data_IF_501930198218
#
_entry.id   IF_501930198218
#
_cell.length_a   1.000
_cell.length_b   1.000
_cell.length_c   1.000
_cell.angle_alpha   90.00
_cell.angle_beta   90.00
_cell.angle_gamma   90.00
#
_symmetry.space_group_name_H-M   'P 1'
#
loop_
_entity.id
_entity.type
_entity.pdbx_description
1 polymer ?
#
# COMPACT_ATOMS: atom_id res chain seq x y z
N UNK A 1 16.12 40.48 -15.06
CA UNK A 1 16.80 39.99 -13.46
C UNK A 1 16.19 38.42 -13.61
N UNK A 2 16.89 37.78 -13.74
CA UNK A 2 16.77 36.34 -13.05
C UNK A 2 16.21 35.65 -11.74
N UNK A 3 14.79 35.82 -11.19
CA UNK A 3 14.68 35.80 -9.53
C UNK A 3 15.88 34.98 -9.06
N UNK A 4 16.08 34.78 -8.06
CA UNK A 4 16.83 33.75 -7.45
C UNK A 4 16.39 32.27 -7.38
N UNK A 5 17.23 31.92 -8.18
CA UNK A 5 16.46 30.02 -8.66
C UNK A 5 15.69 29.61 -7.41
N UNK A 6 15.51 28.30 -7.49
CA UNK A 6 14.95 27.32 -6.67
C UNK A 6 15.64 27.45 -5.87
N UNK A 7 15.30 27.58 -4.27
CA UNK A 7 16.17 27.43 -2.90
C UNK A 7 15.75 25.79 -2.37
N UNK A 8 16.70 24.94 -2.14
CA UNK A 8 16.45 24.26 -1.13
C UNK A 8 16.97 24.12 0.15
N UNK A 9 15.81 24.72 0.85
CA UNK A 9 16.32 24.84 2.63
C UNK A 9 16.53 23.59 2.72
N UNK A 10 15.85 22.77 3.55
CA UNK A 10 15.40 22.08 3.53
C UNK A 10 16.56 20.36 3.26
N UNK A 11 16.76 20.16 2.08
CA UNK A 11 17.78 19.62 1.68
C UNK A 11 19.22 20.08 2.07
N UNK A 12 19.51 21.24 2.05
CA UNK A 12 20.48 22.12 2.78
C UNK A 12 20.64 21.30 4.36
N UNK A 13 19.80 21.54 4.77
CA UNK A 13 19.57 21.29 6.23
C UNK A 13 20.10 19.72 6.81
N UNK A 14 19.37 19.02 5.91
CA UNK A 14 19.79 17.65 5.93
C UNK A 14 21.07 17.29 5.27
N UNK A 15 21.78 17.74 4.38
CA UNK A 15 22.98 18.10 3.87
C UNK A 15 24.06 17.92 5.24
N UNK A 16 23.81 19.26 5.61
CA UNK A 16 24.24 19.32 6.57
C UNK A 16 24.29 18.92 8.39
N UNK A 17 23.65 17.81 7.98
CA UNK A 17 23.03 17.13 9.38
C UNK A 17 22.05 18.03 10.23
N UNK A 18 21.41 18.99 10.32
CA UNK A 18 20.96 20.10 11.01
C UNK A 18 19.76 19.86 11.35
N UNK A 19 19.37 18.73 11.83
CA UNK A 19 18.31 18.13 12.22
C UNK A 19 17.34 19.07 13.26
N UNK A 20 17.87 19.89 14.40
CA UNK A 20 17.31 21.01 15.13
C UNK A 20 17.09 21.92 13.98
N UNK A 21 17.56 22.68 13.31
CA UNK A 21 17.38 23.53 12.28
C UNK A 21 15.86 23.59 11.21
N UNK A 22 16.40 21.87 10.70
CA UNK A 22 15.14 21.37 10.24
C UNK A 22 13.89 21.10 10.48
N UNK A 23 13.82 20.86 11.75
CA UNK A 23 12.74 20.70 12.95
C UNK A 23 12.27 21.90 12.95
N UNK A 24 13.30 23.17 13.29
CA UNK A 24 12.20 24.75 13.26
C UNK A 24 11.73 25.27 12.28
N UNK A 25 12.51 24.51 10.57
CA UNK A 25 12.19 25.14 9.68
C UNK A 25 10.59 24.33 9.11
N UNK A 26 10.52 23.19 9.60
CA UNK A 26 9.28 22.77 9.18
C UNK A 26 7.91 23.28 10.27
N UNK A 27 8.53 23.52 11.42
CA UNK A 27 7.63 24.07 12.12
C UNK A 27 6.83 25.33 11.71
N UNK A 28 7.70 25.98 10.83
CA UNK A 28 7.03 27.81 9.98
C UNK A 28 6.20 26.68 9.05
N UNK A 29 6.35 25.93 8.50
CA UNK A 29 5.14 25.78 7.31
C UNK A 29 5.50 26.34 6.06
N UNK A 30 6.59 27.00 5.91
CA UNK A 30 7.34 27.84 4.85
C UNK A 30 7.69 27.15 3.59
N UNK A 31 8.23 25.61 4.16
CA UNK A 31 8.63 25.05 3.14
C UNK A 31 8.07 23.55 2.88
N UNK A 32 7.99 23.21 1.70
CA UNK A 32 7.33 22.32 0.80
C UNK A 32 8.09 20.63 1.05
N UNK A 33 8.02 20.18 2.36
CA UNK A 33 8.73 19.03 2.68
C UNK A 33 8.55 17.85 1.39
N UNK A 34 7.71 18.24 0.51
CA UNK A 34 7.75 17.43 -0.72
C UNK A 34 8.51 17.40 -1.97
N UNK A 35 9.03 18.89 -1.83
CA UNK A 35 10.09 19.62 -2.89
C UNK A 35 11.31 18.41 -3.26
N UNK A 36 11.36 18.40 -4.68
CA UNK A 36 12.82 17.73 -5.06
C UNK A 36 14.11 18.53 -4.86
N UNK A 37 14.98 17.93 -5.07
CA UNK A 37 16.15 18.83 -5.46
C UNK A 37 16.07 18.63 -6.96
N UNK A 38 17.58 19.01 -7.98
CA UNK A 38 17.50 19.21 -8.91
C UNK A 38 17.75 17.37 -9.34
N UNK A 39 17.93 16.28 -8.53
CA UNK A 39 18.64 14.78 -8.98
C UNK A 39 16.86 14.50 -8.57
N UNK A 40 15.88 15.12 -8.49
CA UNK A 40 14.63 14.20 -8.36
C UNK A 40 14.29 13.94 -7.02
N UNK A 41 15.09 14.61 -5.62
CA UNK A 41 14.74 13.62 -4.46
C UNK A 41 14.30 14.54 -3.41
N UNK A 42 13.35 13.78 -2.67
CA UNK A 42 12.53 14.62 -1.57
C UNK A 42 13.91 15.01 -0.51
N UNK A 43 13.21 15.90 0.40
CA UNK A 43 14.35 15.75 1.66
C UNK A 43 14.07 14.51 2.61
N UNK A 44 13.40 13.81 2.48
CA UNK A 44 12.97 12.02 3.41
C UNK A 44 14.04 11.43 2.41
N UNK A 45 14.47 11.14 1.68
CA UNK A 45 15.21 10.37 -0.05
C UNK A 45 16.64 10.51 0.46
N UNK A 46 16.90 12.00 0.59
CA UNK A 46 18.28 12.77 1.00
C UNK A 46 18.48 12.35 2.06
N UNK A 47 17.69 12.46 3.35
CA UNK A 47 17.51 12.09 4.72
C UNK A 47 18.32 10.71 4.85
N UNK A 48 17.78 9.52 4.39
CA UNK A 48 17.85 8.20 4.39
C UNK A 48 18.94 7.72 3.43
N UNK A 49 19.62 8.29 2.19
CA UNK A 49 20.70 8.15 0.98
C UNK A 49 22.13 8.69 2.21
N UNK A 50 21.79 9.41 2.96
CA UNK A 50 22.96 9.99 3.89
C UNK A 50 23.31 9.20 5.08
N UNK A 51 22.19 8.21 5.41
CA UNK A 51 21.71 8.11 6.58
C UNK A 51 22.21 8.38 7.92
N UNK A 52 20.98 9.64 7.89
CA UNK A 52 20.63 10.49 8.52
C UNK A 52 19.58 10.35 9.30
N UNK A 53 19.80 9.31 10.65
CA UNK A 53 18.83 9.18 11.44
C UNK A 53 17.33 10.06 11.66
N UNK A 54 18.30 10.76 12.35
CA UNK A 54 17.81 12.16 13.20
C UNK A 54 16.74 12.73 11.97
N UNK A 55 17.35 13.20 11.17
CA UNK A 55 16.66 14.12 10.35
C UNK A 55 15.33 13.34 9.40
N UNK A 56 15.23 12.27 9.37
CA UNK A 56 14.88 10.66 8.73
C UNK A 56 13.24 11.41 9.71
N UNK A 57 13.43 10.94 11.16
CA UNK A 57 12.90 11.32 12.42
C UNK A 57 12.05 12.67 12.72
N UNK A 58 12.54 13.25 12.10
CA UNK A 58 11.86 14.92 11.58
C UNK A 58 11.20 14.81 10.78
N UNK A 59 11.73 14.66 9.50
CA UNK A 59 10.67 14.66 7.98
C UNK A 59 9.15 13.40 8.41
N UNK A 60 9.63 12.32 8.77
CA UNK A 60 8.76 11.64 8.94
C UNK A 60 7.55 11.61 10.41
N UNK A 61 8.13 12.44 10.91
CA UNK A 61 7.27 13.15 11.83
C UNK A 61 6.29 14.26 11.61
N UNK A 62 6.75 15.21 10.47
CA UNK A 62 5.91 16.26 9.89
C UNK A 62 5.20 15.23 8.36
N UNK A 63 5.29 14.39 8.47
CA UNK A 63 4.22 13.39 7.62
C UNK A 63 4.84 13.76 6.65
N UNK A 64 6.71 13.83 5.98
CA UNK A 64 6.51 13.43 4.53
C UNK A 64 6.74 11.54 4.35
N UNK A 65 5.97 11.94 2.55
CA UNK A 65 5.84 10.76 2.05
C UNK A 65 6.94 9.88 1.83
N UNK A 66 6.62 8.68 2.67
CA UNK A 66 7.37 7.65 2.63
C UNK A 66 7.30 6.22 1.43
N UNK A 67 6.20 6.51 0.56
CA UNK A 67 5.71 5.48 -0.44
C UNK A 67 5.99 6.68 -1.59
N UNK A 68 6.66 7.71 -1.58
CA UNK A 68 7.32 8.29 -2.57
C UNK A 68 8.91 7.80 -3.48
N UNK A 69 8.44 6.58 -4.71
CA UNK A 69 9.08 6.51 -5.53
C UNK A 69 10.36 7.38 -5.92
N UNK A 70 11.71 6.98 -6.05
CA UNK A 70 12.80 7.94 -6.68
C UNK A 70 13.06 8.16 -8.10
N UNK A 71 13.24 9.18 -8.88
CA UNK A 71 13.13 9.50 -10.48
C UNK A 71 14.32 8.08 -10.81
N UNK A 72 14.45 6.92 -10.21
CA UNK A 72 15.46 5.61 -10.43
C UNK A 72 14.08 4.38 -10.67
N UNK A 73 13.20 5.03 -9.81
CA UNK A 73 11.70 4.01 -9.58
C UNK A 73 12.18 3.00 -8.48
N UNK A 74 12.86 3.92 -7.28
CA UNK A 74 13.29 2.79 -6.02
C UNK A 74 12.43 3.78 -5.13
N UNK A 75 11.64 2.71 -3.87
CA UNK A 75 10.87 3.71 -2.63
C UNK A 75 12.04 3.45 -1.43
N UNK A 76 11.60 4.69 -0.63
CA UNK A 76 12.28 4.76 0.26
C UNK A 76 12.95 3.64 0.83
N UNK A 77 11.85 2.93 1.01
CA UNK A 77 12.42 1.84 1.82
C UNK A 77 13.29 0.78 1.33
N UNK A 78 13.30 0.69 -0.24
CA UNK A 78 14.62 0.07 -0.63
C UNK A 78 15.97 0.93 -0.33
N UNK A 79 16.07 2.30 -0.37
CA UNK A 79 17.30 2.89 -0.01
C UNK A 79 17.15 2.48 1.10
N UNK A 80 16.16 2.70 2.53
CA UNK A 80 16.30 2.41 3.89
C UNK A 80 17.56 1.20 4.13
N UNK A 81 16.84 0.04 3.15
CA UNK A 81 17.37 -1.30 3.50
C UNK A 81 19.33 -1.23 2.64
N UNK A 82 19.48 -0.30 1.88
CA UNK A 82 20.66 -0.26 1.46
C UNK A 82 21.80 0.32 2.37
N UNK A 83 21.30 0.69 3.52
CA UNK A 83 22.06 1.42 3.94
C UNK A 83 22.84 0.79 4.85
N UNK A 84 22.00 -0.99 5.71
CA UNK A 84 22.53 -1.29 6.38
C UNK A 84 21.72 -1.46 7.37
N UNK A 85 21.16 -0.48 8.16
CA UNK A 85 20.77 -0.27 9.10
C UNK A 85 19.03 -0.26 9.62
N UNK A 86 19.01 -1.41 10.67
CA UNK A 86 18.19 -1.97 11.33
C UNK A 86 17.20 -0.98 11.86
N UNK A 87 17.66 0.39 12.51
CA UNK A 87 16.93 1.28 13.05
C UNK A 87 16.84 2.10 11.82
N UNK A 88 17.23 2.47 10.95
CA UNK A 88 16.13 3.32 9.71
C UNK A 88 15.47 1.84 9.30
N UNK A 89 15.52 1.22 8.82
CA UNK A 89 14.36 0.15 7.99
C UNK A 89 13.21 -0.07 9.11
N UNK A 90 13.43 -0.05 10.24
CA UNK A 90 12.35 -0.45 11.55
C UNK A 90 11.64 1.17 11.34
N UNK A 91 12.55 2.20 11.34
CA UNK A 91 11.45 3.23 11.46
C UNK A 91 10.81 3.72 9.97
N UNK A 92 11.19 3.73 8.86
CA UNK A 92 10.61 3.44 7.77
C UNK A 92 9.71 2.67 7.46
N UNK A 93 9.30 1.07 7.55
CA UNK A 93 8.84 0.48 7.27
C UNK A 93 7.06 0.76 8.36
N UNK A 94 7.73 1.28 9.98
CA UNK A 94 6.64 1.66 10.06
C UNK A 94 5.78 2.99 10.26
N UNK A 95 6.44 3.86 9.30
CA UNK A 95 5.79 5.16 9.11
C UNK A 95 5.13 4.57 7.80
N UNK A 96 5.80 3.81 7.06
CA UNK A 96 4.88 3.51 5.92
C UNK A 96 3.41 2.74 5.84
N UNK A 97 3.75 1.86 6.98
CA UNK A 97 2.33 1.31 7.53
C UNK A 97 1.67 1.92 8.19
N UNK A 98 1.83 2.81 8.86
CA UNK A 98 1.36 3.81 9.86
C UNK A 98 0.82 5.00 8.14
N UNK A 99 1.34 5.21 7.44
CA UNK A 99 0.99 6.26 6.26
C UNK A 99 -0.20 5.50 6.03
N UNK A 100 -0.10 4.34 5.33
CA UNK A 100 -1.15 3.09 4.51
C UNK A 100 -2.34 3.07 5.57
N UNK A 101 -1.90 2.73 6.59
CA UNK A 101 -3.07 2.71 7.42
C UNK A 101 -4.22 3.97 7.60
N UNK A 102 -3.60 5.38 7.63
CA UNK A 102 -3.70 6.21 7.68
C UNK A 102 -4.79 6.76 6.71
N UNK A 103 -4.16 6.64 5.22
CA UNK A 103 -4.60 6.70 3.91
C UNK A 103 -6.34 6.05 4.28
N UNK A 104 -5.98 4.53 4.76
CA UNK A 104 -7.52 3.68 4.08
C UNK A 104 -8.05 4.05 5.31
N UNK A 105 -7.89 4.53 6.39
CA UNK A 105 -8.82 4.85 7.36
C UNK A 105 -9.60 6.28 7.15
N UNK A 106 -8.54 6.88 6.32
CA UNK A 106 -9.40 8.42 5.94
C UNK A 106 -10.27 7.96 4.06
N UNK A 107 -10.39 7.40 3.84
CA UNK A 107 -11.12 7.12 2.92
C UNK A 107 -12.45 6.44 3.21
N UNK A 108 -12.86 5.78 4.02
CA UNK A 108 -13.92 4.97 4.76
C UNK A 108 -15.06 6.16 4.72
N UNK A 109 -15.03 7.08 5.39
CA UNK A 109 -16.54 7.59 5.18
C UNK A 109 -17.02 7.96 3.85
N UNK A 110 -15.88 8.34 2.73
CA UNK A 110 -16.45 8.37 1.36
C UNK A 110 -17.35 6.87 0.83
N UNK A 111 -16.12 6.23 1.43
CA UNK A 111 -16.97 4.41 0.47
C UNK A 111 -18.21 4.15 1.32
N UNK A 112 -18.20 4.22 2.95
CA UNK A 112 -19.70 4.55 3.36
C UNK A 112 -20.65 5.04 2.42
N UNK A 113 -20.86 6.40 2.34
CA UNK A 113 -21.13 7.63 1.75
C UNK A 113 -21.53 6.78 0.05
N UNK A 114 -21.20 6.46 -0.32
CA UNK A 114 -20.80 5.95 -1.96
C UNK A 114 -22.12 4.49 -1.94
N UNK A 115 -21.64 3.41 -0.82
CA UNK A 115 -22.30 2.32 -0.67
C UNK A 115 -23.87 2.53 -0.06
N UNK A 116 -24.19 3.72 0.73
CA UNK A 116 -25.54 4.44 1.13
C UNK A 116 -26.21 4.64 -0.55
N UNK A 117 -25.48 5.63 -1.29
CA UNK A 117 -26.19 5.83 -2.42
C UNK A 117 -26.11 5.03 -3.05
N UNK A 118 -25.64 3.70 -3.29
CA UNK A 118 -25.43 2.54 -4.82
C UNK A 118 -26.88 1.92 -3.95
N UNK A 119 -27.66 1.17 -5.34
CA UNK A 119 -28.55 0.58 -4.66
C UNK A 119 -28.18 -0.94 -4.33
N UNK A 120 -29.43 -1.66 -3.71
CA UNK A 120 -29.00 -3.14 -2.96
C UNK A 120 -28.73 -3.82 -4.73
N UNK A 121 -27.90 -4.70 -4.62
CA UNK A 121 -27.48 -5.88 -5.57
C UNK A 121 -27.13 -6.83 -5.17
N UNK A 122 -26.69 -7.70 -6.17
CA UNK A 122 -26.32 -9.67 -5.80
C UNK A 122 -25.46 -9.18 -7.42
N UNK A 123 -24.00 -8.93 -7.74
CA UNK A 123 -23.49 -9.50 -8.68
C UNK A 123 -22.34 -10.93 -8.55
N UNK A 124 -22.05 -11.83 -9.51
CA UNK A 124 -21.34 -12.40 -9.75
C UNK A 124 -20.30 -12.09 -10.83
N UNK A 125 -19.18 -12.07 -10.05
CA UNK A 125 -17.93 -11.57 -10.79
C UNK A 125 -16.76 -12.79 -10.94
N UNK A 126 -16.92 -13.46 -12.55
CA UNK A 126 -16.22 -14.82 -12.28
C UNK A 126 -15.04 -14.44 -13.24
N UNK A 127 -13.30 -14.58 -12.89
CA UNK A 127 -12.42 -14.26 -13.47
C UNK A 127 -11.63 -15.97 -14.05
N UNK A 128 -10.59 -15.35 -14.79
CA UNK A 128 -9.96 -16.71 -14.99
C UNK A 128 -9.01 -15.57 -15.57
N UNK A 129 -7.69 -16.37 -15.19
CA UNK A 129 -6.25 -15.95 -15.74
C UNK A 129 -5.99 -16.83 -16.74
N UNK A 130 -5.29 -16.24 -17.92
CA UNK A 130 -4.91 -17.46 -19.47
C UNK A 130 -3.43 -16.78 -19.79
N UNK A 131 -2.52 -17.63 -19.82
CA UNK A 131 -1.20 -17.78 -20.36
C UNK A 131 -1.08 -18.24 -21.75
N UNK A 132 -0.24 -17.24 -22.63
CA UNK A 132 -0.19 -17.65 -24.10
C UNK A 132 1.48 -19.27 -24.38
N UNK A 133 1.92 -19.02 -22.76
CA UNK A 133 2.67 -20.05 -22.89
C UNK A 133 2.13 -21.43 -22.96
N UNK A 134 2.44 -22.56 -23.80
CA UNK A 134 1.69 -23.43 -24.29
C UNK A 134 1.70 -24.16 -22.68
N UNK A 135 0.49 -25.07 -22.28
CA UNK A 135 0.98 -25.68 -20.92
C UNK A 135 0.47 -25.22 -19.38
N UNK A 136 0.88 -23.82 -19.31
CA UNK A 136 0.64 -22.95 -18.16
C UNK A 136 -0.25 -23.04 -18.07
N UNK A 137 -1.59 -22.62 -19.26
CA UNK A 137 -3.02 -22.36 -19.13
C UNK A 137 -3.75 -23.02 -18.25
N UNK A 138 -3.30 -24.41 -18.26
CA UNK A 138 -3.91 -25.48 -17.09
C UNK A 138 -3.58 -25.28 -15.45
N UNK A 139 -2.45 -24.03 -15.22
CA UNK A 139 -2.45 -24.17 -13.53
C UNK A 139 -2.59 -22.36 -13.63
N UNK A 140 -3.62 -22.00 -14.55
CA UNK A 140 -4.01 -20.57 -14.25
C UNK A 140 -5.44 -20.35 -13.31
N UNK A 141 -5.24 -19.74 -12.64
CA UNK A 141 -6.54 -20.29 -11.37
C UNK A 141 -7.58 -19.31 -12.36
N UNK A 142 -8.74 -19.47 -11.45
CA UNK A 142 -10.09 -19.14 -12.07
C UNK A 142 -10.80 -18.83 -10.89
N UNK A 143 -11.66 -17.82 -10.19
CA UNK A 143 -12.67 -17.18 -9.18
C UNK A 143 -14.12 -16.97 -10.01
N UNK A 144 -14.84 -17.72 -9.17
CA UNK A 144 -15.72 -16.33 -8.80
C UNK A 144 -16.73 -15.83 -7.70
N UNK A 145 -16.32 -14.21 -7.63
CA UNK A 145 -16.56 -13.66 -6.59
C UNK A 145 -18.05 -13.28 -6.42
N UNK A 146 -18.62 -13.96 -5.72
CA UNK A 146 -20.20 -13.58 -4.87
C UNK A 146 -20.35 -12.37 -4.22
N UNK A 147 -20.93 -11.31 -4.46
CA UNK A 147 -20.88 -9.99 -4.30
C UNK A 147 -22.02 -9.37 -3.55
N UNK A 148 -22.60 -9.42 -2.34
CA UNK A 148 -23.87 -8.91 -1.84
C UNK A 148 -23.50 -7.86 -1.23
N UNK A 149 -24.56 -6.59 -1.73
CA UNK A 149 -24.78 -5.24 -1.10
C UNK A 149 -25.73 -4.52 -0.57
N UNK A 150 -26.31 -4.73 0.76
CA UNK A 150 -27.09 -4.50 1.45
C UNK A 150 -27.29 -2.73 1.81
N UNK A 151 -27.48 -1.96 1.57
CA UNK A 151 -27.60 -0.34 2.84
C UNK A 151 -25.77 0.01 2.54
N UNK A 152 -25.43 0.23 4.01
CA UNK A 152 -24.07 0.36 4.03
C UNK A 152 -22.94 -1.15 3.83
N UNK A 153 -23.66 -2.29 3.99
CA UNK A 153 -22.96 -3.51 4.34
C UNK A 153 -22.43 -3.85 3.00
N UNK A 154 -21.61 -4.72 2.62
CA UNK A 154 -21.27 -5.32 1.65
C UNK A 154 -20.21 -6.68 1.99
N UNK A 155 -20.68 -7.85 1.16
CA UNK A 155 -20.45 -9.48 1.59
C UNK A 155 -19.43 -9.74 0.80
N UNK A 156 -18.27 -9.92 0.29
CA UNK A 156 -17.79 -10.80 -0.69
C UNK A 156 -17.64 -12.10 -0.37
N UNK A 157 -17.59 -13.37 -1.29
CA UNK A 157 -16.97 -14.27 -1.17
C UNK A 157 -15.72 -15.06 -2.25
N UNK A 158 -15.25 -15.51 -1.70
CA UNK A 158 -13.86 -15.78 -3.11
C UNK A 158 -13.56 -17.57 -2.15
N UNK A 159 -13.16 -18.21 -3.50
CA UNK A 159 -12.75 -19.37 -3.21
C UNK A 159 -10.74 -19.68 -3.55
N UNK A 160 -10.51 -18.36 -4.05
CA UNK A 160 -9.29 -18.40 -3.87
C UNK A 160 -8.46 -17.74 -3.20
N UNK A 161 -7.41 -17.76 -2.40
CA UNK A 161 -6.78 -17.46 -1.44
C UNK A 161 -5.37 -16.93 -1.17
N UNK A 162 -4.85 -17.80 -2.39
CA UNK A 162 -3.30 -17.28 -2.65
C UNK A 162 -2.76 -18.07 -3.03
N UNK A 163 -1.16 -17.92 -3.60
CA UNK A 163 -0.11 -18.57 -4.34
C UNK A 163 0.82 -18.63 -3.44
N UNK A 164 0.86 -19.88 -3.22
CA UNK A 164 2.08 -20.70 -2.46
C UNK A 164 2.98 -21.98 -2.79
N UNK A 165 3.94 -21.96 -2.60
CA UNK A 165 4.88 -22.89 -2.88
C UNK A 165 4.39 -23.67 -4.73
N UNK A 166 4.54 -22.67 -5.48
CA UNK A 166 3.87 -22.60 -6.78
C UNK A 166 2.47 -23.46 -6.93
N UNK A 167 2.04 -23.32 -6.22
CA UNK A 167 0.25 -24.27 -6.03
C UNK A 167 -0.82 -22.88 -5.44
N UNK A 168 -1.63 -22.75 -6.32
CA UNK A 168 -2.84 -22.35 -5.94
C UNK A 168 -3.58 -22.37 -4.68
N UNK A 169 -3.71 -21.83 -3.66
CA UNK A 169 -4.34 -21.69 -2.05
C UNK A 169 -5.83 -21.50 -2.32
N UNK A 170 -6.53 -22.90 -1.88
CA UNK A 170 -8.17 -22.61 -2.41
C UNK A 170 -8.97 -22.96 -1.09
N UNK A 171 -9.95 -22.09 -0.38
CA UNK A 171 -10.31 -22.49 0.44
C UNK A 171 -12.00 -21.25 0.28
N UNK A 172 -12.74 -21.58 1.25
CA UNK A 172 -13.91 -20.64 1.68
C UNK A 172 -13.84 -19.84 2.51
N UNK A 173 -13.80 -18.32 1.84
CA UNK A 173 -13.51 -17.20 2.71
C UNK A 173 -14.73 -16.41 2.32
N UNK A 174 -15.46 -15.54 3.33
CA UNK A 174 -16.40 -14.52 3.32
C UNK A 174 -15.70 -13.39 3.93
N UNK A 175 -15.73 -12.42 3.25
CA UNK A 175 -15.26 -11.22 3.55
C UNK A 175 -16.06 -9.87 3.90
N UNK A 176 -16.76 -9.53 4.93
CA UNK A 176 -17.97 -8.71 5.71
C UNK A 176 -17.64 -7.32 5.93
N UNK A 177 -17.90 -6.45 5.44
CA UNK A 177 -17.65 -5.20 5.30
C UNK A 177 -19.15 -4.24 5.74
N UNK A 178 -19.25 -4.16 7.19
CA UNK A 178 -20.77 -3.38 7.42
C UNK A 178 -20.22 -1.61 8.22
N UNK A 179 -20.95 -0.97 7.50
CA UNK A 179 -20.85 0.41 8.46
C UNK A 179 -21.57 0.35 9.42
N UNK A 180 -20.89 1.41 9.99
CA UNK A 180 -21.26 1.27 12.02
C UNK A 180 -21.59 3.00 12.22
N UNK A 181 -22.23 2.91 13.14
CA UNK A 181 -22.29 5.41 13.67
C UNK A 181 -20.60 5.76 13.04
N UNK A 182 -19.86 4.90 14.19
CA UNK A 182 -18.77 5.31 14.21
C UNK A 182 -16.92 4.94 13.50
N UNK A 183 -18.03 4.46 12.50
CA UNK A 183 -16.82 3.92 10.83
C UNK A 183 -17.50 2.07 10.73
N UNK A 184 -16.21 1.62 10.42
CA UNK A 184 -16.94 0.07 9.64
C UNK A 184 -16.44 -1.29 10.77
N UNK A 185 -17.19 -1.84 10.51
CA UNK A 185 -16.44 -3.52 11.02
C UNK A 185 -16.25 -4.34 9.51
N UNK A 186 -14.70 -4.67 9.42
CA UNK A 186 -14.40 -5.89 8.63
C UNK A 186 -14.35 -7.14 9.34
N UNK A 187 -15.18 -8.02 8.75
CA UNK A 187 -14.95 -9.67 9.16
C UNK A 187 -14.04 -10.81 7.93
N UNK A 188 -13.20 -11.27 8.47
CA UNK A 188 -13.05 -12.62 7.28
C UNK A 188 -13.59 -13.85 8.35
N UNK A 189 -13.99 -14.40 7.22
CA UNK A 189 -15.16 -15.94 8.25
C UNK A 189 -13.90 -17.19 7.31
N UNK A 190 -13.47 -17.64 7.78
CA UNK A 190 -12.39 -18.73 7.60
C UNK A 190 -14.09 -20.01 8.17
N UNK A 191 -14.29 -20.68 6.57
CA UNK A 191 -15.43 -21.33 6.55
C UNK A 191 -15.29 -22.60 7.31
N UNK A 192 -13.58 -22.95 6.69
CA UNK A 192 -12.97 -24.26 6.86
C UNK A 192 -12.62 -24.64 8.14
N UNK A 193 -12.03 -23.34 8.95
CA UNK A 193 -11.65 -23.72 10.09
C UNK A 193 -12.98 -22.66 11.35
N UNK A 194 -13.94 -22.61 10.63
CA UNK A 194 -14.98 -22.25 11.61
C UNK A 194 -14.53 -21.21 12.60
N UNK A 195 -13.85 -19.82 11.86
CA UNK A 195 -12.95 -19.01 12.40
C UNK A 195 -13.35 -17.73 11.95
N UNK A 196 -13.82 -16.78 12.99
CA UNK A 196 -14.26 -15.27 11.79
C UNK A 196 -12.87 -14.40 13.22
N UNK A 197 -11.86 -13.60 11.98
CA UNK A 197 -10.86 -12.33 12.38
C UNK A 197 -12.40 -11.51 12.34
N UNK A 198 -11.99 -10.54 13.46
CA UNK A 198 -13.00 -9.20 13.25
C UNK A 198 -12.09 -7.87 13.61
N UNK A 199 -11.97 -6.75 12.58
CA UNK A 199 -11.56 -5.57 12.24
C UNK A 199 -12.47 -4.33 12.79
N UNK A 200 -12.19 -3.63 13.60
CA UNK A 200 -13.15 -2.34 13.70
C UNK A 200 -12.38 -1.09 13.10
N UNK A 201 -12.57 -0.46 12.14
CA UNK A 201 -12.48 0.72 11.38
C UNK A 201 -12.87 2.09 11.61
N UNK A 202 -12.32 2.50 12.37
CA UNK A 202 -12.74 4.08 13.03
C UNK A 202 -11.92 4.56 14.18
N UNK A 203 -11.86 3.64 15.01
CA UNK A 203 -11.46 4.12 16.29
C UNK A 203 -9.86 4.42 16.28
N UNK A 204 -9.27 4.20 15.69
CA UNK A 204 -7.60 4.50 15.49
C UNK A 204 -7.70 6.03 15.13
N UNK A 205 -8.55 7.00 14.20
CA UNK A 205 -8.14 8.73 13.90
C UNK A 205 -7.97 9.65 15.06
N UNK A 206 -8.44 8.89 16.39
CA UNK A 206 -8.49 9.63 17.62
C UNK A 206 -6.83 9.80 18.26
N UNK A 207 -6.13 8.66 18.00
CA UNK A 207 -4.81 8.40 18.55
C UNK A 207 -3.75 8.12 17.69
N UNK A 208 -2.95 8.74 17.08
CA UNK A 208 -1.94 8.56 15.87
C UNK A 208 -0.89 8.29 16.51
N UNK A 209 -0.49 8.96 17.72
CA UNK A 209 0.43 7.75 18.60
C UNK A 209 0.50 6.56 18.51
N UNK A 210 -1.24 6.14 19.01
CA UNK A 210 -1.11 5.01 19.16
C UNK A 210 -1.39 3.66 18.34
N UNK A 211 -1.77 4.37 17.21
CA UNK A 211 -2.00 3.79 15.72
C UNK A 211 -0.19 3.87 15.13
N UNK A 212 0.47 4.63 15.34
CA UNK A 212 2.26 4.53 14.93
C UNK A 212 2.78 3.52 15.71
N UNK A 213 2.73 3.78 17.05
CA UNK A 213 3.28 2.84 17.78
C UNK A 213 2.55 0.89 17.73
N UNK A 214 1.53 0.87 17.34
CA UNK A 214 1.10 -0.59 16.45
C UNK A 214 1.56 -1.16 15.70
N UNK A 215 2.03 0.21 14.88
CA UNK A 215 2.47 -0.31 13.38
C UNK A 215 4.06 -0.43 13.45
N UNK A 216 4.61 -0.84 14.63
CA UNK A 216 5.73 -1.19 14.65
C UNK A 216 6.45 -2.75 14.38
N UNK A 217 6.87 -2.54 13.54
CA UNK A 217 7.31 -3.87 13.22
C UNK A 217 8.33 -4.74 13.56
N UNK A 218 8.17 -6.42 14.03
CA UNK A 218 8.75 -6.98 14.41
C UNK A 218 10.50 -7.02 14.27
N UNK A 219 11.40 -7.26 14.97
CA UNK A 219 12.80 -7.60 14.81
C UNK A 219 13.20 -8.72 13.71
N UNK A 220 12.49 -9.36 13.19
CA UNK A 220 11.99 -10.68 12.93
C UNK A 220 11.71 -9.96 11.46
N UNK A 221 11.17 -9.42 11.48
CA UNK A 221 10.42 -8.38 9.99
C UNK A 221 11.51 -7.95 9.08
N UNK A 222 12.32 -6.57 10.36
CA UNK A 222 13.54 -5.88 10.03
C UNK A 222 14.30 -6.75 9.37
N UNK A 223 15.00 -7.76 10.02
CA UNK A 223 15.83 -8.67 9.73
C UNK A 223 15.40 -9.26 8.46
N UNK A 224 14.02 -9.78 8.15
CA UNK A 224 13.78 -10.41 7.17
C UNK A 224 14.17 -9.52 5.52
N UNK A 225 13.58 -8.40 6.22
CA UNK A 225 13.61 -7.19 5.34
C UNK A 225 15.31 -7.05 4.52
N UNK A 226 16.14 -6.61 5.44
CA UNK A 226 17.59 -6.62 5.35
C UNK A 226 18.35 -7.70 4.54
N UNK A 227 17.92 -9.06 4.69
CA UNK A 227 18.15 -10.23 4.08
C UNK A 227 17.44 -10.81 2.72
N UNK A 228 16.47 -10.47 2.97
CA UNK A 228 15.66 -10.91 1.35
C UNK A 228 16.17 -9.87 -0.02
N UNK A 229 15.89 -10.60 -0.75
CA UNK A 229 16.41 -9.45 -2.12
C UNK A 229 15.80 -8.59 -2.78
N UNK A 230 15.87 -7.28 -2.88
CA UNK A 230 14.86 -6.22 -3.11
C UNK A 230 14.26 -6.89 -4.80
N UNK A 231 13.20 -7.52 -4.52
CA UNK A 231 12.39 -8.05 -5.99
C UNK A 231 11.02 -6.42 -5.87
N UNK A 232 10.85 -6.28 -7.23
CA UNK A 232 9.89 -5.57 -7.73
C UNK A 232 9.21 -6.37 -8.87
N UNK A 233 7.82 -6.22 -8.03
CA UNK A 233 6.80 -6.48 -9.11
C UNK A 233 5.74 -5.98 -9.59
N UNK A 234 5.85 -5.44 -11.16
CA UNK A 234 5.19 -4.71 -11.91
C UNK A 234 3.90 -5.24 -12.71
N UNK A 235 2.53 -4.77 -12.17
CA UNK A 235 1.58 -5.80 -12.65
C UNK A 235 1.17 -4.54 -13.60
N UNK A 236 0.98 -4.62 -14.89
CA UNK A 236 0.32 -3.86 -15.70
C UNK A 236 -0.79 -4.02 -16.19
N UNK A 237 -2.01 -2.65 -15.70
CA UNK A 237 -3.34 -3.41 -15.59
C UNK A 237 -3.86 -2.74 -16.83
N UNK A 238 -2.86 -2.24 -17.60
CA UNK A 238 -3.78 -1.69 -18.98
C UNK A 238 -4.87 -2.93 -20.03
N UNK A 239 -4.44 -4.29 -19.76
CA UNK A 239 -5.51 -4.86 -20.57
C UNK A 239 -6.32 -5.08 -19.63
N UNK A 240 -6.48 -4.96 -18.41
CA UNK A 240 -7.91 -5.31 -17.62
C UNK A 240 -9.12 -5.28 -18.15
N UNK A 241 -9.80 -5.62 -18.70
CA UNK A 241 -11.31 -5.31 -19.78
C UNK A 241 -12.72 -5.95 -18.64
N UNK A 242 -14.05 -5.30 -17.97
CA UNK A 242 -14.58 -5.77 -17.59
C UNK A 242 -15.66 -6.25 -18.49
N UNK A 243 -16.63 -7.17 -19.05
CA UNK A 243 -17.59 -7.01 -19.99
C UNK A 243 -19.03 -7.37 -18.87
N UNK A 244 -19.87 -6.78 -19.00
CA UNK A 244 -21.43 -7.55 -18.59
C UNK A 244 -21.89 -8.23 -19.51
N UNK A 245 -21.81 -9.60 -18.75
CA UNK A 245 -22.18 -10.84 -19.74
C UNK A 245 -23.84 -10.82 -19.20
N UNK A 246 -24.88 -10.17 -20.16
CA UNK A 246 -26.38 -10.81 -20.10
C UNK A 246 -26.64 -11.92 -20.72
N UNK A 247 -26.36 -13.37 -20.37
CA UNK A 247 -26.87 -14.35 -21.25
C UNK A 247 -25.67 -14.65 -22.21
N UNK A 248 -25.37 -15.93 -22.31
CA UNK A 248 -24.70 -16.66 -22.97
C UNK A 248 -22.95 -16.41 -22.93
N UNK A 249 -22.25 -17.30 -23.23
CA UNK A 249 -20.79 -17.21 -22.52
C UNK A 249 -20.20 -16.83 -23.95
N UNK A 250 -19.32 -15.34 -24.41
CA UNK A 250 -17.79 -15.50 -25.21
C UNK A 250 -16.78 -15.06 -24.34
N UNK A 251 -16.13 -15.43 -24.14
CA UNK A 251 -14.57 -15.61 -23.96
C UNK A 251 -13.86 -14.72 -24.60
N UNK A 252 -13.17 -13.36 -24.61
CA UNK A 252 -11.82 -12.99 -25.48
C UNK A 252 -11.28 -12.47 -24.38
N UNK A 253 -9.99 -13.42 -24.23
CA UNK A 253 -8.41 -13.31 -24.28
C UNK A 253 -7.82 -12.34 -24.39
N UNK A 254 -7.15 -11.88 -23.78
CA UNK A 254 -6.29 -9.90 -22.92
C UNK A 254 -4.81 -10.49 -22.61
N UNK A 255 -3.87 -10.88 -24.12
CA UNK A 255 -2.72 -10.80 -23.36
C UNK A 255 -1.69 -10.11 -22.82
N UNK A 256 -1.46 -10.86 -21.19
CA UNK A 256 0.03 -9.86 -20.66
C UNK A 256 0.97 -10.45 -20.70
N UNK A 257 1.96 -9.69 -21.52
CA UNK A 257 3.38 -9.48 -21.35
C UNK A 257 4.02 -9.31 -20.45
N UNK A 258 4.75 -10.52 -19.47
CA UNK A 258 5.31 -9.74 -18.50
C UNK A 258 6.93 -10.11 -18.46
N UNK A 259 8.05 -8.82 -19.11
CA UNK A 259 9.15 -8.79 -18.82
C UNK A 259 9.62 -8.91 -17.68
N UNK A 260 10.54 -10.23 -17.36
CA UNK A 260 11.38 -10.08 -15.95
C UNK A 260 12.68 -9.33 -16.32
N UNK A 261 13.02 -8.48 -16.10
CA UNK A 261 14.13 -7.92 -16.27
C UNK A 261 15.05 -8.04 -14.57
N UNK A 262 15.81 -8.78 -14.73
CA UNK A 262 16.42 -9.20 -13.58
C UNK A 262 17.51 -7.66 -13.94
N UNK A 263 17.90 -7.05 -12.45
CA UNK A 263 19.41 -5.87 -12.72
C UNK A 263 19.54 -6.19 -11.06
#
# INVERSE_FOLDING_TARGET
MAGPGPTFPLHRLVWANRHRELEAALHSRQHDIEQEDPRGRTPLELAVSLGNLESVRVLLRHNANVGKESRQGWAVLQEAVSTGDPEMVQLVLQYRDFQRATQRLAGIPELLNKLRQAPDFYVEMKWEFTSWVPLVSKMCPSDVYRVWKRGESLRVDTSLLGFEHMTWQRGRRSFIFKGQEAGALVMEVDHDRQVVHTETLGLALHEPEALLAAMRPSEEHVASRLTSPIVSTHLDTRNVAFERSVGAWHTVGGMGRGSKSHH
#
